data_IF_784011921172
#
_entry.id   IF_784011921172
#
_cell.length_a   1.000
_cell.length_b   1.000
_cell.length_c   1.000
_cell.angle_alpha   90.00
_cell.angle_beta   90.00
_cell.angle_gamma   90.00
#
_symmetry.space_group_name_H-M   'P 1'
#
loop_
_entity.id
_entity.type
_entity.pdbx_description
1 polymer ?
#
# COMPACT_ATOMS: atom_id res chain seq x y z
N UNK A 1 14.40 -8.76 18.68
CA UNK A 1 15.17 -7.71 18.56
C UNK A 1 14.42 -6.83 18.36
N UNK A 2 14.88 -5.24 18.92
CA UNK A 2 13.99 -4.36 18.92
C UNK A 2 14.35 -3.49 17.44
N UNK A 3 13.37 -2.76 16.89
CA UNK A 3 13.67 -1.96 15.43
C UNK A 3 13.67 -0.43 15.64
N UNK A 4 15.07 -0.05 15.90
CA UNK A 4 14.66 1.42 16.56
C UNK A 4 14.72 2.26 15.23
N UNK A 5 15.27 1.92 13.86
CA UNK A 5 15.31 2.74 12.90
C UNK A 5 14.55 2.05 12.00
N UNK A 6 13.89 2.85 10.86
CA UNK A 6 12.94 2.68 9.56
C UNK A 6 13.50 3.34 8.52
N UNK A 7 13.33 2.66 7.80
CA UNK A 7 13.64 2.96 5.94
C UNK A 7 12.42 3.62 5.94
N UNK A 8 12.78 5.02 4.85
CA UNK A 8 10.98 5.18 4.61
C UNK A 8 11.70 5.81 2.99
N UNK A 9 11.07 5.29 2.16
CA UNK A 9 10.42 5.81 0.71
C UNK A 9 9.58 6.13 0.41
N UNK A 10 10.12 7.49 -0.66
CA UNK A 10 9.38 8.23 -1.00
C UNK A 10 8.98 8.23 -2.59
N UNK A 11 7.97 7.54 -3.24
CA UNK A 11 7.55 7.75 -4.47
C UNK A 11 6.68 8.32 -5.25
N UNK A 12 7.45 9.26 -6.40
CA UNK A 12 6.67 10.17 -6.96
C UNK A 12 5.93 9.24 -7.65
N UNK A 13 4.43 9.90 -8.30
CA UNK A 13 3.37 9.31 -9.09
C UNK A 13 3.80 7.82 -9.84
N UNK A 14 4.30 6.68 -8.56
CA UNK A 14 4.18 5.56 -8.57
C UNK A 14 3.21 4.82 -9.37
N UNK A 15 3.25 4.00 -10.41
CA UNK A 15 2.25 3.12 -11.30
C UNK A 15 1.61 4.09 -11.65
N UNK A 16 2.04 5.13 -12.12
CA UNK A 16 1.12 6.39 -12.74
C UNK A 16 0.51 7.18 -11.99
N UNK A 17 0.53 7.50 -10.57
CA UNK A 17 -0.90 7.67 -9.53
C UNK A 17 -0.56 9.21 -9.59
N UNK A 18 -0.57 9.92 -8.52
CA UNK A 18 -0.79 11.50 -8.55
C UNK A 18 -0.15 11.10 -7.20
N UNK A 19 0.69 12.55 -7.54
CA UNK A 19 1.62 13.00 -5.81
C UNK A 19 2.47 11.93 -5.22
N UNK A 20 2.76 12.18 -4.10
CA UNK A 20 3.60 10.71 -3.89
C UNK A 20 3.31 10.11 -2.65
N UNK A 21 3.68 8.62 -2.83
CA UNK A 21 3.09 7.62 -1.93
C UNK A 21 4.38 7.27 -0.92
N UNK A 22 4.17 7.73 0.19
CA UNK A 22 5.04 7.21 1.35
C UNK A 22 4.96 6.34 1.77
N UNK A 23 6.49 5.48 2.15
CA UNK A 23 6.39 3.95 2.93
C UNK A 23 7.35 3.94 3.74
N UNK A 24 7.13 3.92 4.94
CA UNK A 24 7.75 3.62 6.62
C UNK A 24 7.83 2.20 6.33
N UNK A 25 8.55 1.71 6.27
CA UNK A 25 8.73 0.08 6.63
C UNK A 25 9.41 0.21 7.98
N UNK A 26 8.48 -1.29 8.08
CA UNK A 26 8.53 -1.54 9.78
C UNK A 26 9.31 -2.39 10.20
N UNK A 27 9.71 -3.11 9.08
CA UNK A 27 11.59 -3.91 9.27
C UNK A 27 11.59 -4.35 8.07
N UNK A 28 12.57 -3.93 7.77
CA UNK A 28 13.68 -4.58 6.54
C UNK A 28 13.61 -5.59 6.41
N UNK A 29 12.70 -5.62 4.83
CA UNK A 29 12.40 -6.95 4.13
C UNK A 29 13.76 -8.16 3.90
N UNK A 30 14.92 -7.54 4.18
CA UNK A 30 15.68 -8.91 4.24
C UNK A 30 15.66 -9.17 5.67
N UNK A 31 14.87 -9.40 7.10
CA UNK A 31 14.71 -10.14 8.04
C UNK A 31 14.09 -11.18 8.09
N UNK A 32 12.90 -10.73 6.75
CA UNK A 32 11.80 -12.31 6.08
C UNK A 32 12.90 -13.16 5.41
N UNK A 33 14.06 -13.41 5.13
CA UNK A 33 14.56 -14.18 4.06
C UNK A 33 13.72 -14.57 3.05
N UNK A 34 13.45 -13.39 2.01
CA UNK A 34 13.04 -13.64 0.73
C UNK A 34 11.58 -13.78 1.29
N UNK A 35 10.38 -14.25 1.96
CA UNK A 35 8.85 -14.14 2.07
C UNK A 35 8.42 -13.03 1.61
N UNK A 36 8.77 -11.76 2.35
CA UNK A 36 7.55 -10.59 2.54
C UNK A 36 9.15 -9.71 1.57
N UNK A 37 7.86 -9.56 0.71
CA UNK A 37 8.45 -8.40 -0.08
C UNK A 37 8.70 -6.69 0.87
N UNK A 38 7.40 -6.20 1.14
CA UNK A 38 7.24 -5.27 2.00
C UNK A 38 6.23 -5.38 3.29
N UNK A 39 6.75 -4.65 4.55
CA UNK A 39 5.76 -4.90 5.17
C UNK A 39 6.09 -3.16 5.81
N UNK A 40 5.12 -2.04 5.15
CA UNK A 40 5.35 -0.78 5.70
C UNK A 40 3.64 0.21 6.01
N UNK A 41 3.74 1.43 6.86
CA UNK A 41 2.83 2.05 6.51
C UNK A 41 3.10 3.17 5.33
N UNK A 42 1.63 3.03 4.56
CA UNK A 42 1.29 3.45 3.67
C UNK A 42 0.95 5.00 3.72
N UNK A 43 1.06 6.13 3.13
CA UNK A 43 0.76 7.37 3.74
C UNK A 43 0.31 8.52 2.33
N UNK A 44 -1.01 8.31 1.86
CA UNK A 44 -0.55 8.81 0.60
C UNK A 44 -1.98 10.44 1.85
N UNK A 45 -1.28 11.85 1.57
CA UNK A 45 -1.64 12.82 1.11
C UNK A 45 -3.04 13.13 0.63
N UNK A 46 -3.65 14.23 1.03
CA UNK A 46 -5.15 14.53 0.52
C UNK A 46 -4.79 14.65 -1.13
N UNK A 47 -5.60 13.69 -2.10
CA UNK A 47 -5.24 13.42 -3.83
C UNK A 47 -3.90 12.98 -4.21
N UNK A 48 -3.52 12.43 -3.22
CA UNK A 48 -2.05 11.65 -3.69
C UNK A 48 -2.92 9.83 -4.27
N UNK A 49 -2.60 9.37 -4.91
CA UNK A 49 -2.97 8.34 -5.41
C UNK A 49 -1.65 7.27 -5.56
N UNK A 50 -1.69 5.80 -5.35
CA UNK A 50 -0.53 5.01 -6.13
C UNK A 50 -1.44 4.36 -7.30
N UNK A 51 -1.16 4.72 -8.33
CA UNK A 51 -1.88 3.88 -9.60
C UNK A 51 -2.06 2.65 -9.88
N UNK A 52 -2.75 2.62 -10.84
CA UNK A 52 -3.27 0.74 -11.23
C UNK A 52 -2.16 0.04 -12.07
N UNK A 53 -1.63 -1.05 -10.87
CA UNK A 53 -0.92 -2.01 -11.07
C UNK A 53 -1.38 -3.23 -11.00
N UNK A 54 -0.63 -3.98 -11.93
CA UNK A 54 -0.63 -5.67 -11.51
C UNK A 54 0.28 -6.41 -10.30
N UNK A 55 0.07 -7.03 -9.76
CA UNK A 55 1.17 -8.00 -8.68
C UNK A 55 1.14 -8.81 -9.43
N UNK A 56 2.52 -8.98 -9.64
CA UNK A 56 3.50 -10.12 -10.52
C UNK A 56 4.12 -10.50 -9.66
N UNK A 57 4.15 -11.91 -9.33
CA UNK A 57 4.83 -12.69 -7.93
C UNK A 57 4.78 -11.86 -7.16
N UNK A 58 3.69 -11.49 -6.22
CA UNK A 58 3.24 -10.80 -5.27
C UNK A 58 2.05 -11.22 -5.24
N UNK A 59 1.37 -11.02 -3.60
CA UNK A 59 0.43 -10.44 -3.29
C UNK A 59 0.27 -9.74 -1.84
N UNK A 60 -1.07 -8.62 -2.06
CA UNK A 60 -1.05 -7.61 -0.75
C UNK A 60 -2.35 -7.25 -0.26
N UNK A 61 -1.91 -7.40 1.01
CA UNK A 61 -3.07 -6.83 1.45
C UNK A 61 -2.54 -5.62 2.21
N UNK A 62 -4.07 -4.97 2.35
CA UNK A 62 -4.12 -3.53 2.61
C UNK A 62 -4.95 -3.01 4.00
N UNK A 63 -4.99 -2.91 5.18
CA UNK A 63 -5.78 -2.86 5.90
C UNK A 63 -5.55 -1.46 6.27
N UNK A 64 -6.87 0.02 6.10
CA UNK A 64 -6.81 0.88 6.09
C UNK A 64 -7.09 1.34 7.59
N UNK A 65 -6.29 2.06 8.13
CA UNK A 65 -6.31 2.74 9.61
C UNK A 65 -6.69 3.87 9.54
N UNK A 66 -6.67 5.04 8.91
CA UNK A 66 -7.49 6.12 9.14
C UNK A 66 -7.35 6.64 7.49
N UNK A 67 -8.49 7.12 7.69
CA UNK A 67 -8.90 8.08 6.23
C UNK A 67 -9.76 7.49 5.13
N UNK A 68 -10.20 8.17 4.01
CA UNK A 68 -11.10 7.51 3.04
C UNK A 68 -10.76 7.56 1.90
N UNK A 69 -10.03 6.42 1.20
CA UNK A 69 -9.93 5.55 -0.18
C UNK A 69 -11.08 5.29 -1.13
N UNK A 70 -10.66 6.06 -2.39
CA UNK A 70 -11.14 5.28 -3.24
C UNK A 70 -9.83 3.85 -3.63
N UNK A 71 -10.46 2.75 -4.08
CA UNK A 71 -9.66 1.70 -4.42
C UNK A 71 -10.61 0.74 -5.47
N UNK A 72 -9.51 0.93 -6.31
CA UNK A 72 -10.14 -0.12 -7.77
C UNK A 72 -9.55 -1.41 -7.51
N UNK A 73 -10.44 -2.39 -7.69
CA UNK A 73 -10.56 -3.58 -7.58
C UNK A 73 -10.80 -4.49 -8.56
N UNK A 74 -9.68 -4.43 -9.67
CA UNK A 74 -9.70 -5.32 -11.03
C UNK A 74 -10.70 -4.18 -12.19
N UNK A 75 -11.01 -2.84 -11.65
CA UNK A 75 -11.78 -1.92 -12.54
C UNK A 75 -12.95 -2.07 -11.79
N UNK A 76 -13.27 -2.84 -10.51
CA UNK A 76 -14.56 -2.36 -9.89
C UNK A 76 -14.01 -1.29 -8.66
N UNK A 77 -15.11 0.13 -8.75
CA UNK A 77 -14.70 0.64 -7.54
C UNK A 77 -15.06 0.78 -6.00
N UNK A 78 -14.69 1.21 -4.88
CA UNK A 78 -14.63 0.99 -3.82
C UNK A 78 -14.42 1.67 -2.78
N UNK A 79 -15.30 2.20 -1.76
CA UNK A 79 -15.13 3.60 -1.22
C UNK A 79 -14.36 3.16 0.18
N UNK A 80 -13.64 2.79 0.80
CA UNK A 80 -13.16 2.34 2.05
C UNK A 80 -12.62 3.59 2.89
N UNK A 81 -12.88 2.71 4.19
CA UNK A 81 -12.84 3.78 5.19
C UNK A 81 -12.06 3.07 6.62
N UNK A 82 -11.73 3.27 7.86
CA UNK A 82 -10.90 2.61 8.84
C UNK A 82 -11.05 1.59 9.04
N UNK A 83 -10.71 0.87 9.07
CA UNK A 83 -10.95 -0.89 9.79
C UNK A 83 -11.02 -1.68 8.31
N UNK A 84 -11.48 -1.22 7.03
CA UNK A 84 -11.53 -2.04 6.11
C UNK A 84 -10.09 -2.64 5.65
N UNK A 85 -10.30 -4.16 4.90
CA UNK A 85 -9.47 -4.66 4.80
C UNK A 85 -9.38 -5.32 3.14
N UNK A 86 -8.36 -5.18 2.46
CA UNK A 86 -8.55 -5.47 0.96
C UNK A 86 -7.49 -6.49 0.66
N UNK A 87 -7.87 -7.56 -0.42
CA UNK A 87 -6.04 -8.84 -0.36
C UNK A 87 -6.37 -8.10 -2.35
N UNK A 88 -4.89 -8.12 -2.88
CA UNK A 88 -4.88 -8.32 -3.84
C UNK A 88 -3.90 -9.70 -4.56
N UNK A 89 -4.57 -10.63 -4.90
CA UNK A 89 -4.17 -11.53 -5.14
C UNK A 89 -2.99 -11.69 -6.54
N UNK A 90 -2.20 -12.50 -6.06
CA UNK A 90 -1.04 -12.54 -7.36
C UNK A 90 -1.50 -12.61 -8.71
N UNK A 91 -1.48 -11.82 -9.58
CA UNK A 91 -2.15 -12.19 -11.28
C UNK A 91 -3.59 -10.78 -10.90
N UNK A 92 -3.55 -10.38 -10.44
CA UNK A 92 -4.78 -9.17 -10.38
C UNK A 92 -4.17 -8.11 -9.92
N UNK A 93 -4.93 -6.84 -9.85
CA UNK A 93 -4.72 -5.36 -10.48
C UNK A 93 -5.23 -4.66 -9.43
N UNK A 94 -4.89 -3.62 -9.08
CA UNK A 94 -5.36 -2.27 -8.40
C UNK A 94 -4.80 -0.99 -8.08
N UNK A 95 -5.81 -0.15 -7.71
CA UNK A 95 -4.89 1.35 -7.21
C UNK A 95 -5.82 1.74 -6.17
N UNK A 96 -5.39 2.67 -5.50
CA UNK A 96 -5.81 3.26 -4.09
C UNK A 96 -5.93 4.97 -4.23
N UNK A 97 -6.15 5.64 -3.78
CA UNK A 97 -6.51 6.94 -3.77
C UNK A 97 -7.28 7.43 -2.37
N UNK A 98 -6.16 8.84 -1.96
CA UNK A 98 -6.86 9.52 -1.02
C UNK A 98 -7.95 10.66 -1.52
N UNK A 99 -9.23 9.90 -1.07
CA UNK A 99 -9.98 10.84 -1.56
C UNK A 99 -10.67 11.35 -0.18
N UNK A 100 -9.56 11.64 0.94
CA UNK A 100 -10.96 12.19 2.16
C UNK A 100 -9.96 13.76 2.06
N UNK A 101 -9.82 14.41 3.28
CA UNK A 101 -9.46 15.82 3.11
C UNK A 101 -8.20 15.58 4.39
N UNK A 102 -7.77 14.88 4.96
CA UNK A 102 -6.88 14.18 5.84
C UNK A 102 -5.82 13.12 5.36
N UNK A 103 -4.85 12.52 5.99
CA UNK A 103 -3.99 11.79 5.67
C UNK A 103 -4.37 10.28 5.31
N UNK A 104 -4.26 10.02 3.89
CA UNK A 104 -4.48 7.79 4.29
C UNK A 104 -3.79 7.53 4.85
N UNK A 105 -3.86 6.60 5.84
CA UNK A 105 -2.56 5.88 6.43
C UNK A 105 -3.05 4.37 6.30
N UNK A 106 -2.37 3.44 5.78
CA UNK A 106 -2.65 2.17 5.52
C UNK A 106 -1.19 1.18 5.97
N UNK A 107 -1.75 0.08 6.56
CA UNK A 107 -0.68 -1.22 6.78
C UNK A 107 -0.55 -1.72 5.23
N UNK A 108 0.18 -2.52 4.60
CA UNK A 108 0.48 -2.94 3.77
C UNK A 108 1.36 -3.96 3.84
N UNK A 109 0.81 -5.06 3.40
CA UNK A 109 2.36 -6.66 3.75
C UNK A 109 2.11 -7.10 2.22
N UNK A 110 3.48 -7.03 1.33
CA UNK A 110 3.60 -7.74 0.52
C UNK A 110 4.17 -8.94 0.47
N UNK A 111 3.72 -10.38 -0.15
CA UNK A 111 4.25 -11.33 0.38
C UNK A 111 4.72 -11.63 -1.19
N UNK A 112 5.58 -12.09 -1.08
CA UNK A 112 6.35 -13.18 -2.40
C UNK A 112 5.73 -14.69 -2.68
N UNK A 113 5.19 -14.66 -3.91
CA UNK A 113 4.26 -15.88 -3.88
C UNK A 113 5.27 -16.69 -4.86
N UNK A 114 6.49 -16.83 -4.36
CA UNK A 114 6.81 -18.33 -4.65
C UNK A 114 7.75 -19.39 -4.38
#
# INVERSE_FOLDING_TARGET
MIVTERKTDIFERRAGGKGNTIMEHIVDEKVYGGKIAAYARVILKPGCSLGYHKHEGTSETIYILQGTALYNDNGTENTLTAGAVVFCPEGESHSIENIGQDDLLAMALVVNEK
#
